data_IF_374496086967
#
_entry.id   IF_374496086967
#
_cell.length_a   1.000
_cell.length_b   1.000
_cell.length_c   1.000
_cell.angle_alpha   90.00
_cell.angle_beta   90.00
_cell.angle_gamma   90.00
#
_symmetry.space_group_name_H-M   'P 1'
#
loop_
_entity.id
_entity.type
_entity.pdbx_description
1 polymer ?
#
# COMPACT_ATOMS: atom_id res chain seq x y z
N UNK A 1 -2.84 -23.19 35.91
CA UNK A 1 -3.03 -21.56 35.27
C UNK A 1 -5.10 -21.14 35.38
N UNK A 2 -5.39 -20.36 35.54
CA UNK A 2 -6.31 -20.02 35.41
C UNK A 2 -6.62 -19.38 33.86
N UNK A 3 -7.29 -19.65 33.20
CA UNK A 3 -7.65 -19.44 31.95
C UNK A 3 -8.19 -17.86 31.96
N UNK A 4 -6.98 -17.10 32.08
CA UNK A 4 -7.45 -15.24 31.94
C UNK A 4 -8.04 -14.70 30.53
N UNK A 5 -9.55 -14.48 31.45
CA UNK A 5 -10.88 -14.12 30.36
C UNK A 5 -10.00 -12.88 29.45
N UNK A 6 -10.49 -13.33 28.21
CA UNK A 6 -9.09 -12.53 27.50
C UNK A 6 -10.33 -11.42 26.85
N UNK A 7 -10.34 -10.43 27.06
CA UNK A 7 -10.94 -9.14 27.08
C UNK A 7 -11.19 -9.23 25.63
N UNK A 8 -12.63 -8.77 25.30
CA UNK A 8 -13.09 -8.59 24.05
C UNK A 8 -12.86 -7.80 23.32
N UNK A 9 -12.87 -6.50 22.25
CA UNK A 9 -12.39 -5.89 21.35
C UNK A 9 -13.48 -4.61 21.72
N UNK A 10 -14.45 -4.71 21.75
CA UNK A 10 -15.73 -4.01 22.16
C UNK A 10 -15.32 -3.39 23.53
N UNK A 11 -15.21 -4.33 24.26
CA UNK A 11 -14.75 -3.92 26.14
C UNK A 11 -13.31 -3.27 25.67
N UNK A 12 -12.46 -2.95 25.21
CA UNK A 12 -10.90 -2.95 25.20
C UNK A 12 -11.39 -1.45 24.78
N UNK A 13 -11.94 -1.06 23.67
CA UNK A 13 -12.80 -0.16 23.31
C UNK A 13 -13.06 1.04 24.49
N UNK A 14 -14.24 0.38 25.59
CA UNK A 14 -14.80 1.51 26.37
C UNK A 14 -13.77 1.69 27.45
N UNK A 15 -12.75 0.71 27.66
CA UNK A 15 -11.82 0.89 28.84
C UNK A 15 -10.55 2.19 28.48
N UNK A 16 -10.21 2.21 26.99
CA UNK A 16 -9.63 3.09 26.12
C UNK A 16 -10.41 4.49 26.23
N UNK A 17 -11.54 4.58 26.32
CA UNK A 17 -12.53 5.95 26.53
C UNK A 17 -12.23 6.16 27.83
N UNK A 18 -12.44 5.69 28.93
CA UNK A 18 -12.48 6.71 30.46
C UNK A 18 -11.63 7.64 30.20
N UNK A 19 -12.07 8.30 31.51
CA UNK A 19 -11.60 10.11 32.01
C UNK A 19 -9.52 9.38 32.04
N UNK A 20 -9.34 10.50 31.34
CA UNK A 20 -7.48 10.46 32.11
C UNK A 20 -7.42 10.70 33.29
N UNK A 21 -7.88 10.68 34.18
CA UNK A 21 -7.45 10.90 35.77
C UNK A 21 -8.33 9.40 36.20
N UNK A 22 -8.92 9.13 35.55
CA UNK A 22 -9.26 6.89 36.08
C UNK A 22 -8.27 6.28 35.71
N UNK A 23 -7.20 7.06 34.52
CA UNK A 23 -6.41 5.44 33.78
C UNK A 23 -5.02 5.48 34.92
N UNK A 24 -5.12 6.23 36.02
CA UNK A 24 -3.93 6.23 37.77
C UNK A 24 -4.40 5.45 38.29
N UNK A 25 -5.76 5.20 38.41
CA UNK A 25 -6.62 4.86 39.69
C UNK A 25 -6.17 3.25 39.41
N UNK A 26 -6.23 2.36 40.62
CA UNK A 26 -5.52 0.90 40.52
C UNK A 26 -6.40 0.28 40.02
N UNK A 27 -7.51 0.10 40.24
CA UNK A 27 -8.30 -1.10 39.45
C UNK A 27 -8.85 -0.88 37.45
N UNK A 28 -8.94 0.73 37.67
CA UNK A 28 -8.82 0.97 36.13
C UNK A 28 -7.90 0.83 35.45
N UNK A 29 -6.51 1.06 36.17
CA UNK A 29 -5.40 0.99 35.26
C UNK A 29 -4.91 -0.23 34.88
N UNK A 30 -5.29 -1.10 35.53
CA UNK A 30 -4.80 -2.75 34.97
C UNK A 30 -5.78 -2.91 33.75
N UNK A 31 -7.07 -2.37 33.92
CA UNK A 31 -8.23 -2.71 32.95
C UNK A 31 -7.82 -2.06 31.77
N UNK A 32 -6.87 -0.63 31.57
CA UNK A 32 -6.56 0.30 30.43
C UNK A 32 -5.57 0.08 29.92
N UNK A 33 -4.53 -1.09 30.76
CA UNK A 33 -3.26 -1.98 30.58
C UNK A 33 -3.54 -2.81 29.59
N UNK A 34 -4.76 -3.82 30.45
CA UNK A 34 -4.92 -4.76 29.71
C UNK A 34 -6.37 -4.79 28.27
N UNK A 35 -6.71 -3.88 27.88
CA UNK A 35 -7.29 -3.25 26.70
C UNK A 35 -6.15 -2.39 25.80
N UNK A 36 -5.45 -2.01 26.33
CA UNK A 36 -3.95 -1.45 25.42
C UNK A 36 -3.12 -2.67 24.61
N UNK A 37 -2.89 -3.85 25.55
CA UNK A 37 -2.21 -5.00 25.34
C UNK A 37 -3.52 -5.50 24.33
N UNK A 38 -4.68 -5.96 24.37
CA UNK A 38 -5.62 -6.09 23.69
C UNK A 38 -5.59 -5.33 22.16
N UNK A 39 -5.70 -4.33 22.26
CA UNK A 39 -5.99 -3.38 21.02
C UNK A 39 -4.48 -3.76 20.51
N UNK A 40 -3.30 -3.33 20.44
CA UNK A 40 -2.14 -3.76 20.27
C UNK A 40 -2.19 -5.07 19.69
N UNK A 41 -2.30 -5.99 20.19
CA UNK A 41 -2.25 -7.02 19.54
C UNK A 41 -3.15 -7.59 18.76
N UNK A 42 -3.97 -7.02 18.13
CA UNK A 42 -4.58 -7.00 16.95
C UNK A 42 -4.12 -6.51 16.01
N UNK A 43 -3.75 -4.88 16.22
CA UNK A 43 -2.94 -3.81 15.10
C UNK A 43 -1.37 -3.97 14.91
N UNK A 44 -1.21 -4.41 15.50
CA UNK A 44 0.71 -4.61 15.80
C UNK A 44 0.91 -4.46 14.33
N UNK A 45 1.08 -5.38 13.58
CA UNK A 45 1.06 -5.23 11.97
C UNK A 45 0.24 -4.58 11.36
N UNK A 46 0.70 -3.45 10.74
CA UNK A 46 0.07 -2.58 10.15
C UNK A 46 -0.32 -2.83 8.74
N UNK A 47 0.92 -3.45 8.25
CA UNK A 47 0.88 -4.01 6.83
C UNK A 47 0.18 -4.68 6.69
N UNK A 48 -0.16 -6.03 7.68
CA UNK A 48 -0.88 -7.09 8.03
C UNK A 48 -1.93 -6.93 7.11
N UNK A 49 -2.67 -5.70 8.54
CA UNK A 49 -4.05 -5.23 8.43
C UNK A 49 -4.73 -4.79 7.14
N UNK A 50 -3.67 -4.27 6.61
CA UNK A 50 -3.87 -3.36 5.16
C UNK A 50 -3.92 -4.29 4.09
N UNK A 51 -3.41 -5.71 4.18
CA UNK A 51 -3.89 -6.76 3.56
C UNK A 51 -4.88 -7.70 3.66
N UNK A 52 -5.29 -7.39 4.45
CA UNK A 52 -7.03 -8.39 4.86
C UNK A 52 -7.70 -7.04 5.16
N UNK A 53 -8.51 -7.23 3.83
CA UNK A 53 -9.77 -6.26 4.30
C UNK A 53 -11.03 -5.75 5.35
N UNK A 54 -10.70 -7.24 6.18
CA UNK A 54 -11.66 -7.40 7.24
C UNK A 54 -11.27 -6.68 8.50
N UNK A 55 -9.62 -6.82 8.36
CA UNK A 55 -8.83 -5.94 9.75
C UNK A 55 -8.82 -5.05 9.17
N UNK A 56 -8.69 -4.26 8.05
CA UNK A 56 -8.69 -2.83 7.84
C UNK A 56 -9.85 -2.02 8.08
N UNK A 57 -11.32 -2.83 7.63
CA UNK A 57 -12.31 -2.53 8.17
C UNK A 57 -12.31 -2.48 9.45
N UNK A 58 -11.67 -3.15 10.27
CA UNK A 58 -12.24 -3.14 12.08
C UNK A 58 -11.23 -2.07 12.42
N UNK A 59 -10.39 -1.69 11.77
CA UNK A 59 -9.08 -0.83 12.53
C UNK A 59 -9.94 0.62 12.05
N UNK A 60 -10.10 1.12 10.93
CA UNK A 60 -10.97 1.91 10.51
C UNK A 60 -12.34 2.46 11.31
N UNK A 61 -12.55 1.46 12.73
CA UNK A 61 -14.03 1.70 13.34
C UNK A 61 -12.59 1.99 14.85
N UNK A 62 -11.66 2.09 14.67
CA UNK A 62 -11.32 1.98 16.01
C UNK A 62 -11.50 3.72 16.49
N UNK A 63 -12.09 4.04 17.77
CA UNK A 63 -11.69 5.28 17.98
C UNK A 63 -10.39 5.89 18.11
N UNK A 64 -10.76 7.29 18.31
CA UNK A 64 -9.25 7.74 18.44
C UNK A 64 -8.30 7.90 19.25
N UNK A 65 -8.80 7.40 20.89
CA UNK A 65 -8.34 6.91 21.63
C UNK A 65 -7.27 4.90 21.33
N UNK A 66 -8.18 4.62 20.89
CA UNK A 66 -7.46 3.01 20.56
C UNK A 66 -6.40 3.24 18.92
N UNK A 67 -6.96 4.40 18.28
CA UNK A 67 -5.71 4.42 17.63
C UNK A 67 -4.24 5.23 17.50
N UNK A 68 -4.76 6.86 18.18
CA UNK A 68 -3.23 6.77 19.18
C UNK A 68 -2.52 5.19 20.03
N UNK A 69 -3.17 4.66 20.76
CA UNK A 69 -2.58 3.61 21.55
C UNK A 69 -1.99 2.88 20.51
N UNK A 70 -2.75 2.27 19.52
CA UNK A 70 -2.03 1.64 18.15
C UNK A 70 -1.00 2.84 17.44
N UNK A 71 -0.89 3.63 17.23
CA UNK A 71 0.43 4.02 16.57
C UNK A 71 1.32 5.05 17.45
N UNK A 72 1.60 4.95 18.24
CA UNK A 72 2.39 5.52 19.25
C UNK A 72 3.14 4.26 19.83
N UNK A 73 2.46 2.87 19.73
CA UNK A 73 3.38 2.08 20.39
C UNK A 73 4.44 2.09 19.66
N UNK A 74 5.31 1.53 20.41
CA UNK A 74 7.28 1.48 19.79
C UNK A 74 7.05 0.07 19.00
N UNK A 75 6.38 -0.74 19.24
CA UNK A 75 6.26 -2.26 18.66
C UNK A 75 5.29 -2.30 17.94
N UNK A 76 4.53 -1.34 16.86
CA UNK A 76 4.12 -1.11 16.03
C UNK A 76 4.75 -1.57 14.94
N UNK A 77 4.42 -2.50 13.87
CA UNK A 77 4.96 -2.79 12.43
C UNK A 77 4.47 -2.29 12.14
N UNK A 78 5.52 -1.69 10.83
CA UNK A 78 5.28 -1.64 9.64
C UNK A 78 6.62 -1.29 8.45
N UNK A 79 6.38 -2.00 7.41
CA UNK A 79 7.76 -1.79 6.53
C UNK A 79 8.37 -0.59 6.15
N UNK A 80 7.10 0.26 6.07
CA UNK A 80 7.18 1.80 6.02
C UNK A 80 6.52 2.79 6.79
N UNK A 81 6.89 4.25 6.88
CA UNK A 81 5.67 5.10 7.58
C UNK A 81 4.63 5.24 6.41
N UNK A 82 5.12 5.29 5.42
CA UNK A 82 4.11 5.25 3.96
C UNK A 82 2.94 4.66 4.44
N UNK A 83 2.77 3.52 5.09
CA UNK A 83 1.67 2.70 5.17
C UNK A 83 0.99 3.37 6.28
N UNK A 84 1.51 3.65 7.19
CA UNK A 84 0.97 4.77 8.82
C UNK A 84 0.36 6.08 8.29
N UNK A 85 0.61 6.60 7.57
CA UNK A 85 0.48 7.67 6.34
C UNK A 85 -0.79 7.09 5.73
N UNK A 86 -1.05 6.76 4.96
CA UNK A 86 -2.14 5.80 4.43
C UNK A 86 -3.05 5.33 5.45
N UNK A 87 -2.87 4.56 6.44
CA UNK A 87 -3.98 4.26 7.72
C UNK A 87 -4.54 5.48 8.32
N UNK A 88 -3.55 6.50 8.28
CA UNK A 88 -4.15 7.67 9.40
C UNK A 88 -5.26 8.45 8.14
N UNK A 89 -4.47 8.61 6.82
CA UNK A 89 -5.51 9.26 5.82
C UNK A 89 -6.48 8.43 5.50
N UNK A 90 -6.80 7.07 5.54
CA UNK A 90 -8.26 6.42 5.77
C UNK A 90 -8.95 6.73 6.53
N UNK A 91 -8.65 6.37 7.82
CA UNK A 91 -9.31 7.09 8.76
C UNK A 91 -9.60 8.36 9.05
N UNK A 92 -9.12 9.47 8.87
CA UNK A 92 -9.59 10.54 8.99
C UNK A 92 -10.42 10.78 7.78
N UNK A 93 -10.64 10.40 6.60
CA UNK A 93 -11.11 10.94 5.69
C UNK A 93 -12.76 10.14 6.09
N UNK A 94 -12.62 8.76 6.71
CA UNK A 94 -13.91 8.17 7.07
C UNK A 94 -14.32 9.04 8.56
N UNK A 95 -13.71 8.77 9.49
CA UNK A 95 -14.08 10.44 10.59
C UNK A 95 -14.78 11.29 9.76
N UNK A 96 -14.34 12.11 8.93
CA UNK A 96 -15.10 13.07 8.45
C UNK A 96 -16.16 12.96 7.82
N UNK A 97 -16.76 11.71 6.87
CA UNK A 97 -17.54 11.82 6.18
C UNK A 97 -19.09 10.78 6.92
N UNK A 98 -18.39 10.27 8.18
CA UNK A 98 -19.35 9.64 9.21
C UNK A 98 -19.76 10.08 10.21
N UNK A 99 -19.04 11.25 10.81
CA UNK A 99 -19.05 11.69 12.31
C UNK A 99 -19.50 13.19 12.17
N UNK A 100 -20.06 13.93 11.25
CA UNK A 100 -20.31 14.93 11.64
C UNK A 100 -19.21 15.87 12.24
N UNK A 101 -18.22 15.32 13.20
CA UNK A 101 -17.37 16.29 13.62
C UNK A 101 -15.97 17.20 12.97
N UNK A 102 -17.27 18.13 12.16
CA UNK A 102 -16.39 19.44 11.23
C UNK A 102 -15.50 20.20 12.39
N UNK A 103 -15.86 19.76 13.99
CA UNK A 103 -14.69 21.19 14.88
C UNK A 103 -14.35 20.68 15.67
N UNK A 104 -13.79 18.97 15.60
CA UNK A 104 -12.44 18.31 16.22
C UNK A 104 -11.84 18.02 15.25
N UNK A 105 -12.47 17.98 13.71
CA UNK A 105 -11.21 17.16 13.13
C UNK A 105 -10.05 17.37 13.01
N UNK A 106 -9.84 18.66 12.96
CA UNK A 106 -8.32 19.57 13.20
C UNK A 106 -7.28 19.16 14.00
N UNK A 107 -8.07 19.18 15.15
CA UNK A 107 -7.18 18.85 16.35
C UNK A 107 -6.90 17.18 16.95
N UNK A 108 -7.54 16.53 15.93
CA UNK A 108 -8.01 14.85 15.97
C UNK A 108 -6.73 14.66 14.66
N UNK A 109 -6.72 15.36 13.73
CA UNK A 109 -5.68 15.24 12.74
C UNK A 109 -4.69 15.79 12.82
N UNK A 110 -3.99 16.67 13.58
CA UNK A 110 -2.83 17.19 14.37
C UNK A 110 -2.47 15.92 15.35
N UNK A 111 -3.52 15.64 16.48
CA UNK A 111 -2.53 14.51 17.47
C UNK A 111 -2.31 13.07 16.24
N UNK A 112 -2.77 12.97 15.16
CA UNK A 112 -2.83 11.87 14.66
C UNK A 112 -1.36 11.83 13.38
N UNK A 113 -1.27 13.43 13.21
CA UNK A 113 -0.21 13.73 12.57
C UNK A 113 1.21 13.71 12.90
N UNK A 114 1.36 13.65 14.35
CA UNK A 114 2.06 13.28 15.62
C UNK A 114 2.38 11.88 15.56
N UNK A 115 1.91 11.47 15.03
CA UNK A 115 2.29 9.96 15.15
C UNK A 115 2.77 9.31 14.20
N UNK A 116 3.19 10.33 12.95
CA UNK A 116 3.46 9.90 12.12
C UNK A 116 5.46 10.71 11.67
N UNK A 117 5.98 9.58 11.27
CA UNK A 117 7.34 10.16 11.11
C UNK A 117 7.64 10.90 9.80
N UNK A 118 7.48 11.99 9.48
CA UNK A 118 7.39 12.95 8.16
C UNK A 118 8.58 12.42 7.60
N UNK A 119 10.03 12.21 8.30
CA UNK A 119 11.11 12.24 7.68
C UNK A 119 11.43 10.55 6.99
N UNK A 120 11.24 9.86 7.43
CA UNK A 120 10.42 8.00 7.19
C UNK A 120 9.59 7.94 6.41
N UNK A 121 8.58 8.61 5.45
CA UNK A 121 8.36 8.66 4.90
C UNK A 121 8.96 8.56 2.75
N UNK A 122 9.03 7.74 2.14
CA UNK A 122 9.82 7.56 0.63
C UNK A 122 9.60 9.40 -0.10
N UNK A 123 10.89 9.70 -0.54
CA UNK A 123 11.02 11.25 -1.07
C UNK A 123 9.89 10.81 -1.87
N UNK A 124 8.97 10.20 -2.80
CA UNK A 124 8.42 10.16 -4.02
C UNK A 124 6.71 10.35 -3.19
N UNK A 125 6.64 9.37 -1.59
CA UNK A 125 5.78 9.21 -1.33
C UNK A 125 5.04 10.91 -0.92
N UNK A 126 6.03 11.54 -0.24
CA UNK A 126 6.48 12.91 0.30
C UNK A 126 5.69 13.74 -0.53
N UNK A 127 6.42 13.77 -1.38
CA UNK A 127 5.97 15.00 -2.83
C UNK A 127 5.19 14.53 -3.20
N UNK A 128 4.48 14.13 -3.55
CA UNK A 128 3.57 13.46 -4.64
C UNK A 128 1.76 12.94 -4.13
N UNK A 129 2.20 12.37 -3.06
CA UNK A 129 1.09 11.44 -1.88
C UNK A 129 0.78 11.92 -0.87
N UNK A 130 1.60 12.43 0.03
CA UNK A 130 1.52 12.92 1.16
C UNK A 130 1.42 14.66 0.93
N UNK A 131 1.52 15.27 0.14
CA UNK A 131 1.12 16.53 -0.15
C UNK A 131 0.12 17.23 -0.49
N UNK A 132 -0.56 15.75 -1.18
CA UNK A 132 -1.95 15.99 -2.02
C UNK A 132 -3.14 15.83 -0.26
N UNK A 133 -2.46 15.11 0.91
CA UNK A 133 -3.53 14.97 1.89
C UNK A 133 -3.93 16.08 2.18
N UNK A 134 -5.31 16.48 2.03
CA UNK A 134 -6.22 17.90 2.63
C UNK A 134 -6.23 17.98 3.91
N UNK A 135 -6.27 16.85 4.78
CA UNK A 135 -6.25 17.21 6.28
C UNK A 135 -4.74 17.52 6.96
N UNK A 136 -3.45 17.91 6.07
CA UNK A 136 -2.68 18.10 6.83
C UNK A 136 -2.34 19.81 6.75
N UNK A 137 -3.28 20.74 6.83
CA UNK A 137 -2.82 22.02 6.22
C UNK A 137 -1.89 22.65 7.14
N UNK A 138 -0.86 23.97 6.08
CA UNK A 138 0.42 24.07 6.38
C UNK A 138 0.09 24.95 7.45
N UNK A 139 -0.65 25.56 8.59
CA UNK A 139 -0.32 26.31 9.64
C UNK A 139 -0.30 25.10 11.08
N UNK A 140 -0.62 24.19 10.91
CA UNK A 140 -0.08 22.91 12.24
C UNK A 140 1.28 22.62 12.36
N UNK A 141 1.61 22.29 13.71
CA UNK A 141 2.79 22.19 13.78
C UNK A 141 3.27 20.79 13.10
N UNK A 142 2.71 20.05 13.18
CA UNK A 142 2.70 18.99 11.90
C UNK A 142 2.59 19.16 10.60
N UNK A 143 1.95 20.17 10.06
CA UNK A 143 2.37 20.98 8.82
C UNK A 143 3.66 21.41 8.66
N UNK A 144 4.03 21.75 9.48
CA UNK A 144 5.73 22.47 9.84
C UNK A 144 6.53 21.27 9.49
N UNK A 145 6.11 20.22 10.60
CA UNK A 145 7.33 19.29 10.58
C UNK A 145 7.15 18.64 9.37
N UNK A 146 6.16 18.10 8.07
CA UNK A 146 5.67 17.40 6.97
C UNK A 146 7.14 18.66 6.16
N UNK A 147 6.74 19.99 6.36
CA UNK A 147 7.72 21.11 5.04
C UNK A 147 9.30 20.47 5.05
N UNK A 148 9.47 20.74 6.84
CA UNK A 148 10.61 20.72 7.80
C UNK A 148 11.23 18.93 6.51
N UNK A 149 10.05 18.08 6.90
CA UNK A 149 10.92 16.58 6.08
C UNK A 149 10.98 16.34 4.77
N UNK A 150 10.12 17.38 3.98
CA UNK A 150 10.30 17.99 2.59
C UNK A 150 11.60 18.46 2.05
N UNK A 151 11.97 19.55 3.10
CA UNK A 151 12.89 20.03 2.53
C UNK A 151 14.44 19.23 2.93
N UNK A 152 14.57 18.19 3.63
CA UNK A 152 15.24 17.32 4.05
C UNK A 152 15.30 16.55 3.38
N UNK A 153 14.40 16.03 2.52
CA UNK A 153 14.60 14.78 1.54
C UNK A 153 14.81 15.31 0.44
N UNK A 154 14.46 16.47 0.19
CA UNK A 154 15.55 16.77 -1.12
C UNK A 154 16.52 17.90 -1.08
N UNK A 155 17.06 18.01 -0.13
CA UNK A 155 17.96 18.56 0.19
C UNK A 155 19.21 17.50 -0.49
N UNK A 156 20.72 18.14 -0.73
CA UNK A 156 22.34 17.50 -0.81
C UNK A 156 22.01 17.16 0.55
N UNK A 157 23.48 16.16 0.92
CA UNK A 157 23.56 14.93 1.64
C UNK A 157 24.33 15.98 2.66
N UNK A 158 24.84 17.03 2.29
CA UNK A 158 25.95 18.03 3.37
C UNK A 158 24.92 18.87 3.83
N UNK A 159 23.92 19.38 2.91
CA UNK A 159 22.79 19.83 3.97
C UNK A 159 21.97 19.31 4.85
N UNK A 160 21.65 18.16 4.43
CA UNK A 160 20.69 16.89 5.42
C UNK A 160 21.43 16.91 6.40
N UNK A 161 22.94 16.80 6.88
CA UNK A 161 23.72 16.49 7.76
C UNK A 161 23.40 17.82 8.87
N UNK A 162 23.37 19.04 8.47
CA UNK A 162 23.24 20.44 8.75
C UNK A 162 21.80 20.30 9.39
N UNK A 163 20.79 20.00 8.43
CA UNK A 163 19.04 19.94 9.01
C UNK A 163 19.48 19.27 9.92
N UNK A 164 19.88 17.65 10.43
CA UNK A 164 19.55 16.72 10.99
C UNK A 164 19.92 17.82 12.17
N UNK A 165 20.71 18.55 12.58
CA UNK A 165 21.01 19.66 13.84
C UNK A 165 19.84 20.58 14.40
N UNK A 166 19.09 20.63 13.58
CA UNK A 166 17.87 21.82 13.35
C UNK A 166 17.01 21.20 14.31
N UNK A 167 16.19 22.37 15.51
CA UNK A 167 15.07 21.36 16.18
C UNK A 167 13.70 21.65 16.03
N UNK A 168 13.57 22.20 14.01
CA UNK A 168 12.22 22.35 13.61
C UNK A 168 11.90 20.44 13.13
N UNK A 169 13.28 20.12 12.80
CA UNK A 169 13.72 18.50 12.47
C UNK A 169 12.85 17.50 12.90
N UNK A 170 12.51 18.01 14.20
CA UNK A 170 12.23 17.48 15.56
C UNK A 170 11.58 15.96 15.50
N UNK A 171 11.20 15.68 13.85
CA UNK A 171 10.55 14.04 13.85
C UNK A 171 11.36 13.05 13.81
N UNK A 172 12.71 13.25 13.60
CA UNK A 172 13.95 12.66 13.10
C UNK A 172 13.92 11.77 14.61
N UNK A 173 13.70 12.01 15.73
CA UNK A 173 14.27 11.09 17.42
C UNK A 173 13.57 10.33 17.41
N UNK A 174 11.67 10.12 16.87
CA UNK A 174 11.36 8.73 16.63
C UNK A 174 12.51 7.58 16.59
N UNK A 175 12.56 6.54 17.07
CA UNK A 175 12.83 5.67 16.68
C UNK A 175 12.03 5.21 15.52
N UNK A 176 12.78 4.70 14.41
CA UNK A 176 12.38 3.66 13.30
C UNK A 176 11.17 2.48 13.54
N UNK A 177 10.31 2.23 13.63
CA UNK A 177 9.47 1.16 13.63
C UNK A 177 9.87 -0.14 12.89
N UNK A 178 9.53 -1.25 13.36
CA UNK A 178 9.53 -2.48 13.15
C UNK A 178 9.49 -2.89 11.91
N UNK A 179 10.55 -3.14 11.48
CA UNK A 179 9.92 -3.46 9.73
C UNK A 179 9.63 -5.24 10.04
N UNK A 180 8.43 -5.48 9.74
CA UNK A 180 8.35 -7.25 9.95
C UNK A 180 7.55 -7.38 8.49
N UNK A 181 7.59 -8.53 8.31
CA UNK A 181 7.38 -9.07 6.62
C UNK A 181 8.40 -8.57 5.37
N UNK A 182 8.15 -9.07 4.23
CA UNK A 182 8.91 -8.79 3.27
C UNK A 182 8.48 -7.79 2.38
N UNK A 183 9.13 -7.13 1.60
CA UNK A 183 9.12 -5.49 1.18
C UNK A 183 8.89 -6.37 -0.20
N UNK A 184 8.85 -7.94 -0.36
CA UNK A 184 8.34 -8.81 -1.42
C UNK A 184 6.65 -8.83 -1.22
N UNK A 185 5.57 -8.22 -3.10
CA UNK A 185 4.50 -9.23 -3.08
C UNK A 185 4.61 -10.18 -4.65
N UNK A 186 3.91 -11.04 -4.04
CA UNK A 186 3.52 -12.12 -5.39
C UNK A 186 2.49 -12.09 -5.76
N UNK A 187 2.06 -11.58 -7.24
CA UNK A 187 0.85 -11.61 -7.62
C UNK A 187 0.21 -12.63 -8.29
N UNK A 188 -0.19 -13.54 -8.02
CA UNK A 188 -0.60 -14.79 -9.14
C UNK A 188 -1.82 -14.44 -9.52
N UNK A 189 -2.06 -14.89 -11.06
CA UNK A 189 -3.41 -14.85 -12.27
C UNK A 189 -3.64 -15.69 -12.86
N UNK A 190 -4.75 -16.03 -12.97
CA UNK A 190 -5.08 -17.41 -14.12
C UNK A 190 -6.07 -16.91 -14.88
N UNK A 191 -5.66 -16.28 -16.05
CA UNK A 191 -6.57 -15.66 -16.85
C UNK A 191 -7.11 -16.84 -18.09
N UNK A 192 -8.58 -17.20 -17.58
CA UNK A 192 -9.05 -18.01 -18.82
C UNK A 192 -8.98 -17.76 -19.73
N UNK A 193 -8.49 -18.34 -20.68
CA UNK A 193 -8.31 -17.85 -22.13
C UNK A 193 -9.45 -17.48 -22.88
N UNK A 194 -10.89 -17.82 -22.58
CA UNK A 194 -12.30 -16.93 -23.11
C UNK A 194 -12.08 -15.37 -22.92
N UNK A 195 -11.62 -14.95 -21.90
CA UNK A 195 -11.52 -13.66 -21.26
C UNK A 195 -10.71 -12.83 -22.15
N UNK A 196 -9.54 -13.57 -22.45
CA UNK A 196 -8.55 -13.13 -23.65
C UNK A 196 -8.85 -13.19 -25.19
N UNK A 197 -9.54 -13.84 -25.44
CA UNK A 197 -10.22 -13.79 -26.82
C UNK A 197 -11.40 -12.98 -26.63
N UNK A 198 -12.18 -12.30 -25.67
CA UNK A 198 -12.94 -11.37 -25.86
C UNK A 198 -12.52 -10.35 -25.82
N UNK A 199 -11.31 -9.77 -24.85
CA UNK A 199 -10.50 -8.97 -25.30
C UNK A 199 -10.29 -8.61 -26.35
N UNK A 200 -9.67 -9.33 -27.17
CA UNK A 200 -9.34 -9.13 -28.37
C UNK A 200 -10.29 -8.86 -29.21
N UNK A 201 -11.36 -9.75 -29.38
CA UNK A 201 -12.81 -9.00 -29.89
C UNK A 201 -13.34 -7.60 -29.70
N UNK A 202 -12.94 -6.86 -28.36
CA UNK A 202 -13.33 -5.67 -28.08
C UNK A 202 -12.75 -4.82 -28.73
N UNK A 203 -11.32 -5.03 -28.86
CA UNK A 203 -10.23 -4.01 -29.71
C UNK A 203 -9.06 -3.68 -28.92
N UNK A 204 -8.15 -3.30 -29.74
CA UNK A 204 -6.65 -2.97 -28.54
C UNK A 204 -7.06 -2.20 -27.89
N UNK A 205 -8.32 -1.70 -27.33
CA UNK A 205 -8.14 -0.58 -25.90
C UNK A 205 -8.84 -1.10 -24.93
N UNK A 206 -9.53 -2.60 -25.03
CA UNK A 206 -9.83 -3.30 -24.41
C UNK A 206 -8.64 -3.94 -23.44
N UNK A 207 -9.02 -4.13 -22.03
CA UNK A 207 -8.05 -4.35 -20.81
C UNK A 207 -8.66 -5.63 -19.88
N UNK A 208 -7.74 -6.29 -19.21
CA UNK A 208 -8.41 -6.92 -18.25
C UNK A 208 -7.45 -6.74 -16.99
N UNK A 209 -7.98 -6.40 -16.26
CA UNK A 209 -7.61 -5.82 -14.95
C UNK A 209 -7.41 -7.65 -13.76
N UNK A 210 -6.47 -7.55 -13.17
CA UNK A 210 -6.63 -8.91 -11.83
C UNK A 210 -7.69 -8.28 -10.75
N UNK A 211 -8.37 -9.55 -10.93
CA UNK A 211 -9.35 -9.24 -9.99
C UNK A 211 -8.54 -8.90 -8.52
N UNK A 212 -9.16 -8.13 -7.36
CA UNK A 212 -7.95 -7.36 -6.91
C UNK A 212 -7.20 -6.31 -6.89
N UNK A 213 -6.70 -6.14 -5.46
CA UNK A 213 -5.36 -5.14 -5.00
C UNK A 213 -4.37 -5.85 -4.32
N UNK A 214 -3.51 -5.58 -4.42
CA UNK A 214 -2.51 -5.81 -3.21
C UNK A 214 -1.50 -4.84 -3.23
N UNK A 215 -1.42 -4.08 -1.72
CA UNK A 215 -1.33 -3.89 -1.01
C UNK A 215 0.33 -3.78 -0.61
N UNK A 216 0.82 -3.16 -0.66
CA UNK A 216 2.73 -3.26 -0.43
C UNK A 216 3.30 -1.91 -0.01
N UNK A 217 4.09 -1.74 0.62
CA UNK A 217 4.76 -0.03 1.76
C UNK A 217 3.96 0.82 0.91
N UNK A 218 2.54 1.07 1.35
CA UNK A 218 1.88 2.83 1.10
C UNK A 218 1.23 2.55 -0.37
N UNK A 219 1.11 1.26 -1.12
CA UNK A 219 0.83 1.54 -2.81
C UNK A 219 0.13 0.27 -2.93
N UNK A 220 -1.45 0.42 -3.28
CA UNK A 220 -2.26 -0.90 -4.23
C UNK A 220 -1.62 -1.10 -5.44
N UNK A 221 -0.98 -2.16 -5.40
CA UNK A 221 -0.63 -3.04 -6.87
C UNK A 221 -1.55 -3.48 -7.08
N UNK A 222 -1.80 -3.48 -8.89
CA UNK A 222 -2.50 -4.54 -9.70
C UNK A 222 -2.22 -4.39 -10.92
N UNK A 223 -2.55 -6.01 -11.58
CA UNK A 223 -2.06 -6.06 -12.94
C UNK A 223 -2.77 -5.69 -14.13
N UNK A 224 -2.62 -4.93 -15.10
CA UNK A 224 -3.73 -5.14 -16.34
C UNK A 224 -2.71 -5.74 -17.21
N UNK A 225 -3.92 -7.00 -17.82
CA UNK A 225 -3.07 -7.23 -19.14
C UNK A 225 -3.90 -6.80 -20.26
N UNK A 226 -3.44 -6.05 -21.40
CA UNK A 226 -4.14 -5.53 -23.01
C UNK A 226 -3.03 -5.86 -23.90
N UNK A 227 -4.04 -5.77 -25.20
CA UNK A 227 -3.49 -6.02 -26.88
C UNK A 227 -2.47 -4.44 -26.70
N UNK A 228 -1.52 -4.66 -27.31
CA UNK A 228 -0.99 -3.11 -28.00
C UNK A 228 -1.69 -2.84 -29.25
N UNK A 229 -1.43 -1.57 -29.42
CA UNK A 229 -2.40 -0.34 -30.40
C UNK A 229 -2.57 -1.11 -31.92
N UNK A 230 -1.97 -2.04 -31.85
CA UNK A 230 -2.16 -2.94 -33.76
C UNK A 230 -2.81 -4.30 -33.08
N UNK A 231 -2.98 -4.40 -32.08
CA UNK A 231 -3.33 -5.85 -31.76
C UNK A 231 -2.90 -7.31 -31.78
N UNK A 232 -1.45 -6.78 -32.37
CA UNK A 232 -0.46 -8.11 -32.38
C UNK A 232 0.33 -8.44 -31.36
N UNK A 233 0.25 -7.93 -29.98
CA UNK A 233 1.06 -8.20 -29.20
C UNK A 233 0.04 -8.06 -27.86
N UNK A 234 0.06 -9.92 -26.75
CA UNK A 234 -0.18 -9.31 -25.17
C UNK A 234 0.66 -8.59 -24.50
N UNK A 235 0.45 -7.79 -23.42
CA UNK A 235 1.03 -7.60 -22.52
C UNK A 235 0.01 -7.67 -21.08
N UNK A 236 1.42 -8.02 -20.47
CA UNK A 236 0.83 -7.29 -18.80
C UNK A 236 2.11 -6.56 -18.37
N UNK A 237 1.04 -5.70 -17.65
CA UNK A 237 1.48 -4.35 -16.97
C UNK A 237 1.28 -4.56 -15.64
N UNK A 238 2.23 -3.86 -14.99
CA UNK A 238 1.79 -3.91 -13.48
C UNK A 238 1.85 -2.56 -13.01
N UNK A 239 0.92 -2.20 -12.44
CA UNK A 239 0.00 -0.58 -12.25
C UNK A 239 0.12 -0.57 -10.30
N UNK A 240 0.43 0.62 -9.49
CA UNK A 240 0.27 1.27 -8.66
C UNK A 240 -0.75 2.35 -8.62
N UNK A 241 -1.72 2.24 -7.64
CA UNK A 241 -2.02 3.50 -6.95
C UNK A 241 -1.77 4.19 -5.30
N UNK A 242 -1.78 4.94 -4.87
CA UNK A 242 -2.13 5.51 -3.75
C UNK A 242 -3.50 5.64 -3.09
N UNK A 243 -4.00 5.23 -2.93
CA UNK A 243 -5.45 5.37 -2.13
C UNK A 243 -5.10 6.55 -1.03
N UNK A 244 -5.81 7.51 -0.67
CA UNK A 244 -5.25 8.42 0.51
C UNK A 244 -7.13 8.24 1.57
N UNK A 245 -7.96 8.17 0.26
CA UNK A 245 -9.00 7.67 0.40
C UNK A 245 -9.91 6.98 -0.64
N UNK A 246 -11.32 6.18 -0.19
CA UNK A 246 -11.99 5.34 -0.73
C UNK A 246 -12.22 6.12 -1.69
N UNK A 247 -12.52 6.95 -2.12
CA UNK A 247 -13.09 8.19 -3.53
C UNK A 247 -11.88 8.89 -4.35
N UNK A 248 -10.74 9.29 -3.79
CA UNK A 248 -10.09 9.99 -4.30
C UNK A 248 -8.88 8.34 -4.70
N UNK A 249 -9.01 8.06 -5.83
CA UNK A 249 -8.04 7.79 -6.98
C UNK A 249 -6.95 8.81 -7.03
N UNK A 250 -5.97 8.89 -7.06
CA UNK A 250 -4.69 9.77 -7.16
C UNK A 250 -4.14 9.54 -8.27
N UNK A 251 -4.68 10.57 -9.43
CA UNK A 251 -4.01 10.02 -10.54
C UNK A 251 -2.74 9.99 -10.88
N UNK A 252 -2.91 8.71 -11.46
CA UNK A 252 -1.08 8.26 -11.07
C UNK A 252 0.14 8.87 -11.91
N UNK A 253 0.24 9.88 -12.02
CA UNK A 253 1.11 10.88 -13.40
C UNK A 253 1.82 11.28 -12.28
N UNK A 254 1.86 11.92 -11.42
CA UNK A 254 3.23 12.07 -10.54
C UNK A 254 4.30 11.43 -9.67
N UNK A 255 3.48 9.84 -9.01
CA UNK A 255 4.67 9.61 -8.07
C UNK A 255 5.33 8.54 -8.74
N UNK A 256 6.48 8.59 -8.13
CA UNK A 256 8.07 7.54 -8.35
C UNK A 256 7.77 6.73 -7.14
N UNK A 257 8.09 4.70 -7.90
CA UNK A 257 8.72 3.84 -6.83
C UNK A 257 9.71 3.84 -7.41
N UNK A 258 10.47 2.74 -6.17
CA UNK A 258 11.90 2.30 -6.55
C UNK A 258 11.43 0.83 -6.49
N UNK A 259 11.57 0.06 -7.37
CA UNK A 259 10.89 -1.37 -6.67
C UNK A 259 12.10 -2.50 -7.94
N UNK A 260 12.36 -3.66 -7.40
CA UNK A 260 12.97 -4.76 -8.73
C UNK A 260 11.49 -5.53 -8.64
N UNK A 261 11.32 -5.67 -9.95
CA UNK A 261 10.00 -6.15 -10.94
C UNK A 261 10.52 -7.49 -11.32
N UNK A 262 10.13 -8.77 -11.16
CA UNK A 262 9.97 -9.90 -12.19
C UNK A 262 8.87 -10.30 -12.56
N UNK A 263 8.56 -10.30 -13.60
CA UNK A 263 7.32 -11.30 -14.02
C UNK A 263 7.58 -12.18 -14.71
N UNK A 264 6.99 -13.89 -14.58
CA UNK A 264 7.21 -15.01 -14.65
C UNK A 264 5.97 -15.51 -15.27
N UNK A 265 5.70 -16.28 -16.23
CA UNK A 265 4.45 -17.12 -16.87
C UNK A 265 4.88 -18.47 -16.80
N UNK A 266 3.80 -19.06 -16.33
CA UNK A 266 3.99 -20.65 -16.61
C UNK A 266 3.88 -21.19 -17.89
N UNK A 267 5.02 -22.16 -18.20
CA UNK A 267 4.71 -22.93 -19.58
C UNK A 267 4.85 -24.42 -19.38
N UNK A 268 3.08 -24.93 -19.39
CA UNK A 268 3.69 -26.30 -19.33
C UNK A 268 4.63 -27.11 -20.39
N UNK A 269 5.15 -26.18 -21.68
CA UNK A 269 6.16 -27.19 -22.51
C UNK A 269 7.38 -27.03 -21.70
N UNK A 270 7.75 -26.24 -21.11
CA UNK A 270 8.74 -25.81 -20.19
C UNK A 270 8.63 -26.63 -18.64
N UNK A 271 7.95 -27.02 -18.29
CA UNK A 271 7.97 -27.69 -16.91
C UNK A 271 6.87 -27.23 -15.80
N UNK A 272 6.29 -27.65 -14.56
CA UNK A 272 5.38 -27.29 -13.52
C UNK A 272 5.85 -25.82 -13.43
N UNK A 273 7.16 -25.64 -13.18
CA UNK A 273 7.93 -23.81 -13.11
C UNK A 273 7.72 -22.91 -13.50
N UNK A 274 7.29 -21.55 -12.86
CA UNK A 274 7.27 -20.20 -13.61
C UNK A 274 9.00 -19.95 -14.53
N UNK A 275 8.52 -20.08 -15.92
CA UNK A 275 10.16 -19.30 -16.27
C UNK A 275 9.95 -18.08 -16.51
N UNK A 276 10.85 -17.44 -15.71
CA UNK A 276 10.93 -15.85 -15.51
C UNK A 276 11.19 -15.41 -16.83
N UNK A 277 10.15 -14.42 -17.10
CA UNK A 277 10.03 -13.79 -18.65
C UNK A 277 10.95 -12.53 -18.81
N UNK A 278 10.61 -11.74 -17.53
CA UNK A 278 11.22 -10.55 -17.75
C UNK A 278 11.92 -10.23 -15.67
N UNK A 279 13.07 -9.62 -16.20
CA UNK A 279 13.53 -9.68 -14.58
C UNK A 279 14.33 -7.58 -15.09
N UNK A 280 13.54 -7.30 -14.23
CA UNK A 280 14.45 -5.98 -13.99
C UNK A 280 15.23 -5.70 -12.55
N UNK A 281 16.52 -6.02 -12.63
CA UNK A 281 17.64 -5.79 -11.78
C UNK A 281 17.72 -4.54 -11.47
N UNK A 282 17.87 -4.23 -12.25
CA UNK A 282 18.19 -2.30 -11.63
C UNK A 282 16.62 -1.84 -11.40
N UNK A 283 16.70 -0.90 -10.37
CA UNK A 283 16.32 0.38 -9.97
C UNK A 283 15.38 1.27 -10.80
N UNK A 284 14.28 0.89 -11.72
CA UNK A 284 13.84 2.13 -11.64
C UNK A 284 12.36 3.02 -11.30
N UNK A 285 12.27 3.95 -11.64
CA UNK A 285 11.38 4.98 -11.70
C UNK A 285 10.55 5.14 -11.80
N UNK A 286 9.35 4.47 -11.66
CA UNK A 286 8.21 4.37 -12.18
C UNK A 286 7.38 5.04 -11.89
N UNK A 287 6.50 6.10 -12.99
CA UNK A 287 5.97 6.86 -13.19
C UNK A 287 4.52 6.85 -13.20
N UNK A 288 3.64 6.98 -11.90
CA UNK A 288 2.19 5.96 -12.16
C UNK A 288 1.71 6.41 -12.96
N UNK A 289 1.60 7.01 -13.98
CA UNK A 289 0.54 7.57 -15.03
C UNK A 289 -0.75 5.94 -15.01
N UNK A 290 -1.75 6.24 -15.72
CA UNK A 290 -2.65 5.32 -16.15
C UNK A 290 -2.39 4.83 -17.63
N UNK A 291 -1.87 5.86 -18.38
CA UNK A 291 -1.00 5.81 -19.90
C UNK A 291 -0.07 5.05 -20.01
N UNK A 292 0.72 4.82 -18.83
CA UNK A 292 1.48 4.18 -18.76
C UNK A 292 1.80 3.14 -17.78
N UNK A 293 1.76 1.89 -17.60
CA UNK A 293 1.97 0.64 -16.94
C UNK A 293 2.85 0.48 -17.23
N UNK A 294 3.72 0.08 -16.25
CA UNK A 294 5.56 -0.47 -16.50
C UNK A 294 4.89 -1.73 -16.72
N UNK A 295 5.25 -2.40 -17.90
CA UNK A 295 5.77 -3.74 -18.19
C UNK A 295 6.57 -3.52 -19.34
N UNK A 296 7.64 -4.71 -19.18
CA UNK A 296 8.42 -4.59 -20.45
C UNK A 296 6.92 -5.87 -21.43
N UNK A 297 6.51 -4.99 -22.74
CA UNK A 297 5.34 -6.10 -22.91
C UNK A 297 6.60 -7.36 -23.33
N UNK A 298 5.20 -8.55 -22.28
CA UNK A 298 6.19 -9.92 -22.69
C UNK A 298 5.14 -9.95 -23.72
N UNK A 299 5.82 -10.01 -24.72
CA UNK A 299 5.26 -9.74 -25.91
C UNK A 299 4.97 -11.49 -26.85
N UNK A 300 3.88 -11.78 -26.20
CA UNK A 300 3.84 -13.00 -26.96
C UNK A 300 3.35 -12.58 -28.53
N UNK A 301 4.14 -12.52 -29.33
CA UNK A 301 3.90 -12.49 -30.96
C UNK A 301 2.70 -12.97 -31.64
N UNK A 302 1.44 -12.26 -31.47
CA UNK A 302 0.58 -13.10 -32.55
C UNK A 302 0.79 -12.62 -33.94
N UNK A 303 0.96 -13.33 -34.49
CA UNK A 303 0.73 -13.29 -36.05
C UNK A 303 0.23 -12.24 -36.48
N UNK A 304 0.15 -11.42 -37.10
CA UNK A 304 -0.38 -10.38 -37.88
C UNK A 304 -2.07 -10.57 -37.97
N UNK A 305 -1.84 -11.70 -38.78
CA UNK A 305 -3.16 -12.08 -39.60
C UNK A 305 -4.51 -13.20 -38.78
N UNK A 306 -3.92 -13.62 -37.34
CA UNK A 306 -4.18 -14.41 -36.86
C UNK A 306 -5.67 -13.93 -36.26
N UNK A 307 -7.04 -15.11 -36.84
CA UNK A 307 -8.32 -15.29 -36.85
C UNK A 307 -8.62 -15.13 -34.76
N UNK A 308 -9.64 -15.07 -34.25
CA UNK A 308 -10.28 -15.35 -32.92
C UNK A 308 -9.76 -16.67 -32.20
N UNK A 309 -10.06 -17.73 -33.43
CA UNK A 309 -9.57 -19.64 -32.97
C UNK A 309 -8.36 -19.25 -33.28
N UNK A 310 -7.01 -18.49 -33.56
CA UNK A 310 -5.43 -19.02 -33.79
C UNK A 310 -4.90 -18.39 -32.47
N UNK A 311 -5.73 -17.37 -31.99
CA UNK A 311 -5.44 -16.72 -31.00
C UNK A 311 -4.72 -18.06 -29.22
N UNK A 312 -5.98 -18.59 -29.20
CA UNK A 312 -6.11 -20.21 -27.96
C UNK A 312 -5.43 -21.01 -28.74
N UNK A 313 -5.20 -21.18 -29.99
CA UNK A 313 -4.49 -22.41 -30.15
C UNK A 313 -2.88 -21.94 -29.98
N UNK A 314 -2.67 -20.63 -30.26
CA UNK A 314 -1.16 -19.96 -30.59
C UNK A 314 -0.71 -20.11 -29.32
N UNK A 315 -1.59 -19.58 -28.29
CA UNK A 315 -0.93 -19.37 -26.72
C UNK A 315 -0.88 -21.04 -25.99
N UNK A 316 -1.79 -21.89 -26.38
CA UNK A 316 -2.11 -23.12 -26.20
C UNK A 316 -0.37 -24.02 -26.62
N UNK A 317 -0.49 -24.23 -28.32
CA UNK A 317 0.53 -24.60 -29.17
C UNK A 317 2.18 -24.21 -28.53
N UNK A 318 2.10 -22.79 -27.72
CA UNK A 318 3.21 -22.42 -27.26
C UNK A 318 3.87 -22.87 -26.05
N UNK A 319 2.46 -23.65 -25.33
CA UNK A 319 2.71 -24.12 -23.64
C UNK A 319 2.11 -23.37 -22.88
N UNK A 320 1.43 -21.99 -23.09
CA UNK A 320 1.29 -21.00 -22.25
C UNK A 320 -0.09 -21.57 -21.29
N UNK A 321 -0.71 -22.22 -22.06
CA UNK A 321 -2.48 -22.61 -21.51
C UNK A 321 -1.88 -23.71 -20.71
N UNK A 322 -2.93 -23.79 -19.57
CA UNK A 322 -2.88 -25.15 -18.60
C UNK A 322 -4.36 -24.84 -18.20
N UNK A 323 -5.23 -25.87 -18.26
CA UNK A 323 -6.46 -26.55 -18.08
C UNK A 323 -7.46 -25.45 -18.54
N UNK A 324 -6.99 -24.90 -19.79
CA UNK A 324 -8.05 -23.06 -20.07
C UNK A 324 -7.27 -22.07 -19.49
N UNK A 325 -6.20 -21.84 -18.92
CA UNK A 325 -5.79 -20.67 -18.09
C UNK A 325 -4.18 -20.34 -18.53
N UNK A 326 -4.15 -18.84 -18.46
CA UNK A 326 -3.26 -18.79 -18.66
C UNK A 326 -2.73 -18.17 -17.17
N UNK A 327 -1.43 -18.79 -16.43
CA UNK A 327 -0.88 -18.62 -15.61
C UNK A 327 0.45 -17.77 -15.00
N UNK A 328 -0.22 -16.45 -14.80
CA UNK A 328 0.88 -15.61 -14.72
C UNK A 328 1.26 -15.15 -13.05
N UNK A 329 2.58 -14.82 -12.74
CA UNK A 329 3.32 -14.61 -11.84
C UNK A 329 4.22 -13.20 -12.07
N UNK A 330 3.50 -12.24 -10.83
CA UNK A 330 4.53 -11.14 -11.31
C UNK A 330 5.37 -11.22 -9.23
N UNK A 331 6.37 -11.03 -9.25
CA UNK A 331 6.99 -10.65 -7.78
C UNK A 331 7.42 -9.53 -7.97
N UNK A 332 7.42 -7.97 -7.19
CA UNK A 332 7.27 -7.28 -6.77
C UNK A 332 8.21 -6.79 -5.22
N UNK A 333 9.44 -6.49 -5.68
CA UNK A 333 10.45 -6.50 -4.41
C UNK A 333 10.77 -4.59 -4.47
N UNK A 334 9.97 -4.05 -3.46
CA UNK A 334 10.05 -2.61 -3.08
C UNK A 334 11.25 -2.20 -2.19
N UNK A 335 12.24 -1.90 -3.14
CA UNK A 335 13.22 -1.33 -2.33
C UNK A 335 13.25 0.08 -1.46
N UNK A 336 13.38 0.10 -0.36
CA UNK A 336 13.03 1.63 0.53
C UNK A 336 14.43 1.84 0.41
N UNK A 337 14.78 3.15 -0.18
CA UNK A 337 15.45 3.53 -0.28
C UNK A 337 16.17 4.03 1.31
N UNK A 338 16.78 3.41 2.10
CA UNK A 338 17.14 3.74 3.71
C UNK A 338 18.34 4.69 3.85
#
# INVERSE_FOLDING_TARGET
MSQEEVLSLPSAYRYLRLPAGLHTHEPFSQLVQRATSRVQAEFDDLDAVWMNESLQASFLKLPLAALLTVLTSPHLKSITENTVFVAVSHWIHLAATKQKIAQCLEETAEKLAQCIRFPMLSNDFLHFVASQAGWLPEQYRSGAAFRAATRYKGAPSKLQQQLAQSPGVGGMYLPRRIGVGSSTCVMQWEVPITKIGNMKRKGPESTLRIPGEYYLCGFYWYLIMQFNGSGTSLGCYLHWTAKLNSVTEMSPHEAFVLASISLSVKNVAWGPDFAQVCSMKKEHIFGGGLGMGWGNPFKIALGADEHEGDLARHLDSAGFVSEGFVDIQFTVDVRLDQ
#
